data_IF_129870682309
#
_entry.id   IF_129870682309
#
_cell.length_a   1.000
_cell.length_b   1.000
_cell.length_c   1.000
_cell.angle_alpha   90.00
_cell.angle_beta   90.00
_cell.angle_gamma   90.00
#
_symmetry.space_group_name_H-M   'P 1'
#
loop_
_entity.id
_entity.type
_entity.pdbx_description
1 polymer ?
#
# COMPACT_ATOMS: atom_id res chain seq x y z
N UNK A 1 -10.98 19.22 -6.18
CA UNK A 1 -10.17 18.08 -4.47
C UNK A 1 -11.12 18.83 -3.80
N UNK A 2 -10.46 20.61 -3.78
CA UNK A 2 -10.80 21.14 -2.70
C UNK A 2 -12.87 21.54 -2.61
N UNK A 3 -12.87 21.60 -3.80
CA UNK A 3 -14.69 21.88 -3.83
C UNK A 3 -15.08 20.52 -3.79
N UNK A 4 -14.73 19.32 -4.05
CA UNK A 4 -15.74 18.23 -3.38
C UNK A 4 -15.59 18.05 -1.75
N UNK A 5 -14.36 18.16 -1.39
CA UNK A 5 -13.92 18.14 0.46
C UNK A 5 -14.72 19.10 0.60
N UNK A 6 -15.62 20.44 -0.11
CA UNK A 6 -16.18 21.14 0.66
C UNK A 6 -17.62 21.18 0.82
N UNK A 7 -17.80 20.24 -0.66
CA UNK A 7 -19.60 19.95 -0.21
C UNK A 7 -19.60 18.79 0.00
N UNK A 8 -19.07 17.91 0.47
CA UNK A 8 -18.53 16.79 1.08
C UNK A 8 -19.05 16.91 2.87
N UNK A 9 -18.40 18.57 3.18
CA UNK A 9 -18.27 18.81 4.60
C UNK A 9 -20.05 19.29 4.40
N UNK A 10 -20.94 20.16 3.90
CA UNK A 10 -22.07 20.05 3.90
C UNK A 10 -23.53 19.10 4.14
N UNK A 11 -22.87 17.49 3.91
CA UNK A 11 -23.78 16.83 3.79
C UNK A 11 -23.21 15.80 5.23
N UNK A 12 -24.66 16.30 6.12
CA UNK A 12 -24.29 15.88 7.60
C UNK A 12 -23.65 14.45 7.88
N UNK A 13 -23.69 13.34 7.00
CA UNK A 13 -23.67 11.56 6.51
C UNK A 13 -22.14 11.58 6.55
N UNK A 14 -21.87 12.34 5.48
CA UNK A 14 -20.10 12.60 5.17
C UNK A 14 -19.17 13.14 6.03
N UNK A 15 -19.94 14.44 6.76
CA UNK A 15 -18.93 14.97 7.61
C UNK A 15 -18.94 13.83 8.95
N UNK A 16 -19.92 13.20 9.81
CA UNK A 16 -19.72 12.31 10.11
C UNK A 16 -18.76 11.40 9.97
N UNK A 17 -18.84 10.56 8.79
CA UNK A 17 -17.64 9.54 8.30
C UNK A 17 -16.25 10.51 8.17
N UNK A 18 -15.78 11.33 8.10
CA UNK A 18 -14.78 11.99 8.10
C UNK A 18 -14.41 12.69 8.99
N UNK A 19 -15.09 13.15 10.27
CA UNK A 19 -14.46 12.64 11.40
C UNK A 19 -14.67 11.86 12.27
N UNK A 20 -15.36 10.62 12.07
CA UNK A 20 -14.79 9.47 12.48
C UNK A 20 -13.52 9.04 12.11
N UNK A 21 -13.23 9.49 10.49
CA UNK A 21 -11.65 8.83 10.48
C UNK A 21 -10.84 9.57 10.70
N UNK A 22 -11.19 10.96 11.19
CA UNK A 22 -9.90 12.09 11.75
C UNK A 22 -9.98 11.25 12.98
N UNK A 23 -10.48 11.13 14.07
CA UNK A 23 -10.68 11.02 15.04
C UNK A 23 -9.65 9.64 15.06
N UNK A 24 -10.26 8.61 14.24
CA UNK A 24 -9.23 7.23 14.53
C UNK A 24 -7.45 7.40 14.30
N UNK A 25 -7.43 8.47 13.30
CA UNK A 25 -6.12 8.70 12.83
C UNK A 25 -5.74 9.36 13.43
N UNK A 26 -6.01 10.22 14.82
CA UNK A 26 -5.83 11.06 15.56
C UNK A 26 -5.26 9.72 17.11
N UNK A 27 -6.52 9.10 17.33
CA UNK A 27 -6.28 7.71 18.40
C UNK A 27 -4.70 6.69 17.42
N UNK A 28 -4.56 6.46 16.44
CA UNK A 28 -3.16 6.42 15.72
C UNK A 28 -2.28 6.59 16.21
N UNK A 29 -1.88 8.38 16.09
CA UNK A 29 -1.15 9.01 16.19
C UNK A 29 -0.85 8.87 17.45
N UNK A 30 -1.78 9.09 18.93
CA UNK A 30 -1.13 8.93 20.11
C UNK A 30 -0.59 7.80 20.07
N UNK A 31 -1.05 6.44 19.74
CA UNK A 31 -0.05 5.35 20.00
C UNK A 31 1.12 5.16 19.51
N UNK A 32 1.30 5.75 18.47
CA UNK A 32 2.71 6.20 17.69
C UNK A 32 3.42 6.70 19.05
N UNK A 33 3.26 7.31 19.89
CA UNK A 33 3.86 8.43 20.69
C UNK A 33 3.78 7.27 22.52
N UNK A 34 3.17 5.97 22.25
CA UNK A 34 3.30 5.26 23.53
C UNK A 34 4.71 4.59 23.45
N UNK A 35 6.06 4.81 24.21
CA UNK A 35 7.08 3.55 23.74
C UNK A 35 6.84 2.49 24.52
N UNK A 36 7.22 0.83 23.93
CA UNK A 36 7.35 -0.30 24.53
C UNK A 36 8.04 -0.31 26.10
N UNK A 37 7.76 -1.15 27.18
CA UNK A 37 8.25 -1.26 28.04
C UNK A 37 9.87 -2.15 28.14
N UNK A 38 10.52 -1.16 29.39
CA UNK A 38 11.95 -2.45 29.32
C UNK A 38 12.71 -2.41 27.66
N UNK A 39 12.60 -1.55 27.31
CA UNK A 39 13.14 -0.70 25.62
C UNK A 39 13.84 0.49 25.94
N UNK A 40 15.16 0.78 25.99
CA UNK A 40 15.22 2.30 25.41
C UNK A 40 15.40 3.01 24.07
N UNK A 41 14.74 3.90 24.18
CA UNK A 41 14.16 4.09 23.27
C UNK A 41 15.32 5.23 22.37
N UNK A 42 16.02 5.85 23.18
CA UNK A 42 17.23 7.13 22.97
C UNK A 42 18.36 5.80 22.14
N UNK A 43 18.91 5.02 23.31
CA UNK A 43 19.82 3.91 22.56
C UNK A 43 19.46 3.36 20.52
N UNK A 44 17.93 3.13 20.77
CA UNK A 44 17.47 2.14 19.50
C UNK A 44 17.40 3.65 18.64
N UNK A 45 17.09 4.77 18.67
CA UNK A 45 17.35 5.72 17.80
C UNK A 45 18.53 6.26 17.42
N UNK A 46 19.37 6.18 18.33
CA UNK A 46 21.31 6.73 17.75
C UNK A 46 21.27 5.44 17.22
N UNK A 47 21.25 4.21 17.65
CA UNK A 47 21.82 3.00 16.70
C UNK A 47 21.12 2.77 15.42
N UNK A 48 19.69 3.43 14.94
CA UNK A 48 19.02 3.74 14.13
C UNK A 48 20.25 4.33 13.04
N UNK A 49 20.21 5.84 13.74
CA UNK A 49 21.31 6.97 12.66
C UNK A 49 22.46 6.03 12.31
N UNK A 50 23.55 5.93 13.34
CA UNK A 50 24.84 5.36 13.18
C UNK A 50 25.01 4.25 12.53
N UNK A 51 24.24 3.25 12.24
CA UNK A 51 24.65 1.84 11.56
C UNK A 51 23.66 1.56 10.24
N UNK A 52 23.58 3.61 9.37
CA UNK A 52 23.50 3.28 8.48
C UNK A 52 22.10 2.55 7.74
N UNK A 53 20.84 1.66 8.62
CA UNK A 53 20.01 1.21 9.27
C UNK A 53 18.58 1.57 8.15
N UNK A 54 19.06 3.07 8.14
CA UNK A 54 17.93 4.25 7.59
C UNK A 54 17.83 3.88 5.81
N UNK A 55 19.15 3.27 5.76
CA UNK A 55 18.97 2.26 3.97
C UNK A 55 18.84 1.43 3.40
N UNK A 56 18.30 0.42 4.53
CA UNK A 56 18.16 -0.34 4.60
C UNK A 56 16.62 -0.89 4.81
N UNK A 57 15.67 -2.15 4.54
CA UNK A 57 14.46 -2.59 4.18
C UNK A 57 13.95 -2.18 5.67
N UNK A 58 14.82 -2.37 7.03
CA UNK A 58 14.31 -2.05 8.34
C UNK A 58 14.02 -0.42 8.30
N UNK A 59 14.98 0.26 7.11
CA UNK A 59 14.75 1.90 7.37
C UNK A 59 13.37 2.15 6.46
N UNK A 60 13.46 0.79 5.84
CA UNK A 60 11.62 1.21 4.78
C UNK A 60 10.05 0.91 5.87
N UNK A 61 10.54 0.41 6.86
CA UNK A 61 9.80 -0.43 7.62
C UNK A 61 9.11 1.19 8.71
N UNK A 62 10.82 1.78 8.74
CA UNK A 62 10.41 2.64 10.12
C UNK A 62 10.00 3.81 9.05
N UNK A 63 10.12 4.15 8.04
CA UNK A 63 8.81 4.60 6.90
C UNK A 63 7.62 4.56 7.29
N UNK A 64 6.96 3.23 6.56
CA UNK A 64 5.69 2.78 6.73
C UNK A 64 5.22 2.91 8.22
N UNK A 65 5.89 2.61 9.26
CA UNK A 65 5.26 3.01 10.26
C UNK A 65 4.86 4.44 11.25
N UNK A 66 5.57 5.08 10.51
CA UNK A 66 5.78 6.61 10.65
C UNK A 66 6.86 7.33 11.78
N UNK A 67 7.79 6.62 11.95
CA UNK A 67 8.56 6.46 12.57
C UNK A 67 8.69 5.60 13.92
N UNK A 68 7.87 4.97 14.32
CA UNK A 68 7.55 3.69 15.05
C UNK A 68 8.69 3.12 15.53
N UNK A 69 8.66 2.68 14.73
CA UNK A 69 9.84 1.20 14.25
C UNK A 69 10.85 1.69 14.95
N UNK A 70 11.77 3.15 14.77
CA UNK A 70 12.99 4.01 15.46
C UNK A 70 12.91 3.88 16.92
N UNK A 71 11.55 3.83 17.31
CA UNK A 71 10.92 4.78 18.72
C UNK A 71 10.43 3.80 19.46
N UNK A 72 10.92 1.97 18.90
CA UNK A 72 10.04 1.30 19.90
C UNK A 72 8.78 1.24 20.16
N UNK A 73 7.86 2.08 19.52
CA UNK A 73 6.56 2.20 20.27
C UNK A 73 5.94 0.80 20.19
N UNK A 74 4.46 1.34 20.60
CA UNK A 74 3.63 0.13 20.55
C UNK A 74 2.95 -0.27 19.04
N UNK A 75 2.96 0.49 18.12
CA UNK A 75 2.74 0.81 16.72
C UNK A 75 3.97 0.53 16.03
N UNK A 76 5.21 0.00 16.13
CA UNK A 76 6.58 -0.31 15.78
C UNK A 76 6.33 -1.18 14.65
N UNK A 77 5.52 -2.29 14.57
CA UNK A 77 4.79 -3.20 13.65
C UNK A 77 4.13 -2.79 12.69
N UNK A 78 3.95 -1.51 12.78
CA UNK A 78 2.31 -1.08 11.78
C UNK A 78 1.14 -1.90 11.24
N UNK A 79 0.96 -1.70 10.33
CA UNK A 79 0.36 -2.44 9.58
C UNK A 79 0.93 -3.40 8.73
N UNK A 80 2.26 -3.60 8.79
CA UNK A 80 2.65 -5.18 7.71
C UNK A 80 2.27 -6.32 8.24
N UNK A 81 2.28 -6.66 9.55
CA UNK A 81 2.10 -8.34 9.29
C UNK A 81 0.37 -8.33 9.02
N UNK A 82 -0.66 -7.49 8.86
CA UNK A 82 -1.78 -7.33 8.25
C UNK A 82 -1.48 -7.50 6.84
N UNK A 83 -0.82 -6.99 5.76
CA UNK A 83 -0.33 -6.73 4.99
C UNK A 83 0.24 -7.81 4.18
N UNK A 84 1.00 -8.53 5.19
CA UNK A 84 1.35 -10.09 4.76
C UNK A 84 0.67 -11.40 5.18
N UNK A 85 -0.41 -11.02 5.77
CA UNK A 85 -1.18 -12.09 5.94
C UNK A 85 -2.34 -12.18 4.91
N UNK A 86 -2.88 -10.59 4.23
CA UNK A 86 -3.71 -10.66 3.49
C UNK A 86 -3.28 -11.34 2.14
N UNK A 87 -2.02 -10.57 1.65
CA UNK A 87 -1.15 -11.01 0.56
C UNK A 87 -1.02 -13.03 0.67
N UNK A 88 -0.66 -13.53 1.67
CA UNK A 88 -0.38 -14.68 1.99
C UNK A 88 -1.98 -15.59 1.79
N UNK A 89 -2.75 -14.87 2.20
CA UNK A 89 -4.36 -15.52 1.93
C UNK A 89 -4.79 -15.36 0.66
N UNK A 90 -4.32 -13.84 0.14
CA UNK A 90 -5.22 -13.84 -1.40
C UNK A 90 -4.45 -14.68 -2.13
N UNK A 91 -3.05 -15.44 -2.45
CA UNK A 91 -2.51 -16.43 -2.76
C UNK A 91 -2.69 -17.79 -2.30
N UNK A 92 -3.30 -17.91 -1.36
CA UNK A 92 -3.95 -19.63 -1.00
C UNK A 92 -5.24 -19.11 -1.32
N UNK A 93 -6.18 -18.21 -1.58
CA UNK A 93 -7.46 -18.44 -2.40
C UNK A 93 -7.09 -19.34 -3.73
N UNK A 94 -6.05 -18.72 -4.59
CA UNK A 94 -5.99 -18.93 -5.70
C UNK A 94 -5.43 -20.54 -5.82
N UNK A 95 -4.44 -20.81 -4.41
CA UNK A 95 -3.59 -21.87 -5.09
C UNK A 95 -4.59 -23.15 -4.03
N UNK A 96 -5.28 -23.02 -3.82
CA UNK A 96 -6.28 -23.80 -2.81
C UNK A 96 -7.48 -24.05 -3.36
N UNK A 97 -8.34 -25.53 -3.42
CA UNK A 97 -9.70 -24.98 -4.55
C UNK A 97 -11.12 -24.85 -3.53
N UNK A 98 -10.11 -25.09 -2.41
CA UNK A 98 -11.24 -24.67 -1.23
C UNK A 98 -11.70 -23.47 -0.50
N UNK A 99 -10.54 -23.05 -0.64
CA UNK A 99 -10.36 -21.39 -0.36
C UNK A 99 -10.96 -20.27 -1.82
N UNK A 100 -10.94 -21.01 -2.81
CA UNK A 100 -11.08 -20.10 -3.95
C UNK A 100 -12.66 -20.53 -3.92
N UNK A 101 -13.63 -21.65 -3.71
CA UNK A 101 -14.75 -22.23 -3.83
C UNK A 101 -15.12 -20.80 -2.79
N UNK A 102 -14.93 -21.17 -1.09
CA UNK A 102 -15.12 -20.07 -0.41
C UNK A 102 -15.52 -18.71 -1.00
N UNK A 103 -14.59 -17.89 -1.34
CA UNK A 103 -14.08 -16.44 -2.01
C UNK A 103 -15.25 -16.16 -3.04
N UNK A 104 -15.58 -16.86 -4.01
CA UNK A 104 -16.16 -16.91 -5.11
C UNK A 104 -17.85 -17.95 -4.86
N UNK A 105 -18.25 -18.47 -3.85
CA UNK A 105 -19.32 -19.12 -3.89
C UNK A 105 -20.23 -18.96 -3.07
N UNK A 106 -19.50 -18.63 -1.64
CA UNK A 106 -19.59 -18.59 -0.46
C UNK A 106 -20.72 -17.02 -0.07
N UNK A 107 -20.16 -16.20 -1.06
CA UNK A 107 -21.56 -14.89 -0.96
C UNK A 107 -20.58 -14.25 0.41
N UNK A 108 -21.32 -13.76 1.24
CA UNK A 108 -20.83 -12.64 2.29
C UNK A 108 -20.49 -13.29 3.61
N UNK A 109 -21.03 -14.66 3.73
CA UNK A 109 -20.63 -15.32 4.74
C UNK A 109 -18.99 -16.11 4.24
N UNK A 110 -18.87 -16.73 3.12
CA UNK A 110 -17.41 -16.69 2.48
C UNK A 110 -16.25 -15.52 2.81
N UNK A 111 -16.88 -13.99 2.29
CA UNK A 111 -15.82 -13.11 2.53
C UNK A 111 -15.97 -12.82 4.03
N UNK A 112 -16.92 -13.27 5.04
CA UNK A 112 -15.95 -12.94 6.50
C UNK A 112 -15.47 -13.92 7.25
N UNK A 113 -15.43 -15.12 6.42
CA UNK A 113 -14.84 -16.20 7.20
C UNK A 113 -12.94 -16.05 5.93
N UNK A 114 -13.10 -15.74 5.20
CA UNK A 114 -12.00 -15.32 5.12
C UNK A 114 -11.13 -14.13 5.49
N UNK A 115 -11.90 -12.99 5.82
CA UNK A 115 -10.91 -11.67 6.48
C UNK A 115 -10.76 -12.38 8.08
N UNK A 116 -11.94 -13.68 8.63
CA UNK A 116 -11.61 -13.80 10.03
C UNK A 116 -9.93 -14.57 9.88
N UNK A 117 -9.95 -15.62 8.75
CA UNK A 117 -8.33 -16.26 8.31
C UNK A 117 -7.50 -15.08 8.27
N UNK A 118 -7.60 -13.96 7.65
CA UNK A 118 -6.50 -12.83 7.14
C UNK A 118 -6.05 -12.52 9.05
N UNK A 119 -7.22 -12.27 9.79
CA UNK A 119 -6.88 -11.36 11.32
C UNK A 119 -6.38 -12.44 12.10
N UNK A 120 -6.73 -14.03 11.77
CA UNK A 120 -5.91 -14.89 12.97
C UNK A 120 -4.22 -15.03 12.40
N UNK A 121 -4.02 -15.16 11.10
CA UNK A 121 -2.94 -15.12 10.51
C UNK A 121 -2.16 -13.75 10.75
N UNK A 122 -2.79 -12.91 10.71
CA UNK A 122 -2.29 -11.40 11.30
C UNK A 122 -1.95 -11.48 12.48
N UNK A 123 -2.42 -11.68 13.55
CA UNK A 123 -1.99 -12.04 14.92
C UNK A 123 -0.54 -13.10 14.86
N UNK A 124 -0.65 -14.20 14.13
CA UNK A 124 0.40 -15.14 14.15
C UNK A 124 1.53 -14.49 13.52
N UNK A 125 1.46 -13.95 12.22
CA UNK A 125 2.62 -13.14 11.77
C UNK A 125 3.32 -11.97 12.28
N UNK A 126 1.96 -11.16 13.05
CA UNK A 126 2.84 -10.42 13.84
C UNK A 126 3.66 -10.65 15.20
N UNK A 127 3.38 -11.88 15.84
CA UNK A 127 3.94 -12.75 16.87
C UNK A 127 5.35 -13.39 16.24
N UNK A 128 5.12 -14.06 15.00
CA UNK A 128 6.84 -14.06 14.28
C UNK A 128 7.27 -12.74 14.38
N UNK A 129 7.16 -11.66 13.87
CA UNK A 129 7.91 -10.39 13.47
C UNK A 129 8.44 -9.49 15.09
N UNK A 130 7.19 -10.41 16.37
CA UNK A 130 7.51 -9.21 17.03
C UNK A 130 8.57 -10.26 18.30
N UNK A 131 8.86 -11.42 17.94
CA UNK A 131 9.79 -11.98 18.18
C UNK A 131 11.29 -11.67 17.47
N UNK A 132 10.76 -11.74 16.10
CA UNK A 132 12.59 -11.00 15.47
C UNK A 132 13.00 -9.78 15.79
N UNK A 133 11.74 -8.91 16.15
CA UNK A 133 12.02 -7.33 16.28
C UNK A 133 12.86 -7.63 18.38
N UNK A 134 12.02 -8.28 18.72
CA UNK A 134 12.70 -8.69 20.48
C UNK A 134 14.30 -9.37 20.34
N UNK A 135 14.11 -10.14 19.34
CA UNK A 135 15.70 -10.36 19.10
C UNK A 135 16.92 -9.59 18.59
N UNK A 136 16.64 -8.61 17.70
CA UNK A 136 17.06 -8.08 17.06
C UNK A 136 17.37 -6.75 18.35
N UNK A 137 16.66 -6.39 18.88
CA UNK A 137 17.33 -5.45 20.35
C UNK A 137 18.11 -6.04 21.31
N UNK A 138 17.57 -7.50 21.68
CA UNK A 138 18.21 -7.83 22.40
C UNK A 138 19.82 -8.25 22.13
N UNK A 139 20.19 -8.43 20.52
CA UNK A 139 21.47 -8.92 20.15
C UNK A 139 22.50 -7.27 19.96
N UNK A 140 21.56 -6.30 19.86
CA UNK A 140 22.33 -5.20 19.75
C UNK A 140 22.53 -4.22 21.34
N UNK A 141 21.71 -5.00 22.29
CA UNK A 141 21.64 -4.45 23.53
C UNK A 141 21.34 -3.28 23.66
N UNK A 142 20.11 -3.08 23.08
CA UNK A 142 19.18 -2.20 23.02
C UNK A 142 17.64 -2.13 24.22
N UNK A 143 18.05 -3.08 25.01
CA UNK A 143 17.09 -3.68 26.01
C UNK A 143 17.90 -3.02 27.47
N UNK A 144 17.21 -2.40 28.42
CA UNK A 144 17.22 -2.19 29.66
C UNK A 144 18.46 -3.31 29.95
N UNK A 145 19.19 -2.86 30.85
CA UNK A 145 20.12 -4.25 31.20
C UNK A 145 19.51 -4.85 32.20
N UNK A 146 18.94 -3.91 33.25
CA UNK A 146 18.13 -5.30 34.31
C UNK A 146 17.16 -6.04 33.97
N UNK A 147 16.50 -6.03 32.33
CA UNK A 147 15.43 -7.23 32.06
C UNK A 147 16.29 -7.80 30.86
N UNK A 148 17.63 -7.29 30.54
CA UNK A 148 18.00 -8.32 28.97
C UNK A 148 17.80 -9.57 29.28
N UNK A 149 17.81 -10.38 30.50
CA UNK A 149 17.94 -11.75 30.72
C UNK A 149 16.61 -12.13 31.10
N UNK A 150 15.44 -11.05 31.16
CA UNK A 150 14.04 -11.56 31.99
C UNK A 150 13.12 -12.06 31.04
N UNK A 151 12.80 -13.34 30.87
CA UNK A 151 11.64 -14.15 30.10
C UNK A 151 10.20 -13.23 29.99
N UNK A 152 10.33 -12.59 31.16
CA UNK A 152 9.02 -12.64 31.44
C UNK A 152 8.95 -11.11 30.86
N UNK A 153 10.10 -10.01 30.82
CA UNK A 153 9.72 -8.52 29.69
C UNK A 153 9.92 -9.15 28.35
N UNK A 154 10.68 -10.40 27.67
CA UNK A 154 10.44 -10.61 26.44
C UNK A 154 9.18 -10.86 25.82
N UNK A 155 8.19 -11.49 26.43
CA UNK A 155 6.87 -11.64 26.79
C UNK A 155 6.40 -10.64 26.70
N UNK A 156 6.58 -9.55 27.44
CA UNK A 156 5.53 -8.19 27.36
C UNK A 156 5.96 -7.55 26.25
N UNK A 157 7.17 -7.65 25.70
CA UNK A 157 7.72 -6.68 24.35
C UNK A 157 7.23 -7.27 23.66
N UNK A 158 7.54 -8.82 23.41
CA UNK A 158 6.28 -9.45 21.79
C UNK A 158 5.25 -9.42 21.84
N UNK A 159 4.23 -9.87 23.14
CA UNK A 159 3.25 -9.22 23.32
C UNK A 159 2.73 -8.02 22.84
N UNK A 160 3.51 -6.81 23.55
CA UNK A 160 3.17 -5.60 23.60
C UNK A 160 3.14 -5.26 21.77
N UNK A 161 3.53 -5.58 21.27
CA UNK A 161 3.93 -5.61 19.46
C UNK A 161 2.95 -6.08 18.84
N UNK A 162 2.66 -7.33 19.04
CA UNK A 162 1.78 -8.11 18.16
C UNK A 162 0.29 -7.56 18.53
N UNK A 163 -0.21 -6.99 19.92
CA UNK A 163 -1.86 -6.29 20.29
C UNK A 163 -1.15 -4.86 19.39
N UNK A 164 -0.31 -4.25 19.40
CA UNK A 164 -0.57 -3.34 18.80
C UNK A 164 -0.62 -3.32 17.27
N UNK A 165 -0.02 -4.10 16.88
CA UNK A 165 -0.55 -4.53 15.38
C UNK A 165 -1.62 -4.93 14.65
N UNK A 166 -2.29 -5.65 16.21
CA UNK A 166 -3.80 -6.15 15.40
C UNK A 166 -4.72 -5.23 16.17
N UNK A 167 -4.12 -4.18 16.92
CA UNK A 167 -4.98 -2.88 17.13
C UNK A 167 -5.27 -1.65 15.85
N UNK A 168 -4.59 -1.89 15.05
CA UNK A 168 -3.77 -0.79 14.27
C UNK A 168 -4.78 -1.78 13.04
N UNK A 169 -4.91 -2.86 12.70
CA UNK A 169 -5.47 -3.51 11.75
C UNK A 169 -6.79 -3.60 12.08
N UNK A 170 -7.49 -3.37 13.11
CA UNK A 170 -8.74 -3.03 13.88
C UNK A 170 -9.27 -1.75 13.61
N UNK A 171 -8.29 -0.92 13.70
CA UNK A 171 -8.22 0.50 13.32
C UNK A 171 -8.56 0.58 12.10
N UNK A 172 -7.72 -0.07 11.29
CA UNK A 172 -8.13 0.00 9.75
C UNK A 172 -9.46 -0.32 9.26
N UNK A 173 -9.69 -1.14 9.87
CA UNK A 173 -11.66 -2.01 9.61
C UNK A 173 -12.20 -1.16 9.86
N UNK A 174 -12.05 -0.20 11.04
CA UNK A 174 -13.05 0.36 11.53
C UNK A 174 -13.20 1.67 10.21
N UNK A 175 -11.98 2.37 10.42
CA UNK A 175 -12.49 2.97 9.02
C UNK A 175 -12.80 3.15 7.59
N UNK A 176 -12.82 1.38 6.97
CA UNK A 176 -12.95 1.02 6.26
C UNK A 176 -14.85 1.03 6.10
N UNK A 177 -15.00 0.65 7.15
CA UNK A 177 -16.75 -0.10 7.40
C UNK A 177 -17.51 1.30 7.90
N UNK A 178 -16.94 2.43 9.07
CA UNK A 178 -17.87 3.85 9.21
C UNK A 178 -17.19 4.82 8.27
N UNK A 179 -15.95 4.63 8.40
CA UNK A 179 -15.42 5.64 7.62
C UNK A 179 -15.34 6.01 6.33
N UNK A 180 -14.51 6.85 5.32
CA UNK A 180 -14.60 6.78 4.05
C UNK A 180 -13.03 5.73 3.44
N UNK A 181 -13.67 5.65 2.70
CA UNK A 181 -12.21 4.82 1.74
C UNK A 181 -11.60 3.87 2.14
N UNK A 182 -10.25 2.99 1.94
CA UNK A 182 -9.53 1.98 2.44
C UNK A 182 -9.13 2.10 3.35
N UNK A 183 -9.40 1.99 5.04
CA UNK A 183 -9.08 2.56 5.88
C UNK A 183 -7.01 1.63 6.40
N UNK A 184 -6.77 0.75 5.65
CA UNK A 184 -5.62 0.30 5.50
C UNK A 184 -4.76 1.26 4.94
N UNK A 185 -5.28 2.01 3.66
CA UNK A 185 -4.42 2.81 2.76
C UNK A 185 -4.45 4.07 3.31
N UNK A 186 -5.31 4.66 3.95
CA UNK A 186 -5.41 5.69 4.98
C UNK A 186 -4.20 5.56 6.16
N UNK A 187 -4.40 4.64 6.94
CA UNK A 187 -3.28 4.40 7.86
C UNK A 187 -1.86 4.99 7.53
N UNK A 188 -1.12 3.83 5.96
CA UNK A 188 -0.28 4.22 5.56
C UNK A 188 -0.03 5.17 4.96
N UNK A 189 -1.12 6.24 4.62
CA UNK A 189 -0.73 7.52 4.16
C UNK A 189 -0.57 8.25 5.05
N UNK A 190 -1.04 8.49 6.21
CA UNK A 190 -1.03 9.10 7.71
C UNK A 190 0.13 8.69 8.07
N UNK A 191 1.00 7.78 8.22
CA UNK A 191 2.35 7.32 8.81
C UNK A 191 3.29 7.74 7.83
N UNK A 192 3.11 7.78 6.21
CA UNK A 192 4.24 8.10 5.79
C UNK A 192 4.17 9.73 5.78
N UNK A 193 2.59 10.13 5.27
CA UNK A 193 2.64 12.10 5.98
C UNK A 193 3.48 12.54 6.97
N UNK A 194 3.15 12.03 7.90
CA UNK A 194 4.14 12.39 9.27
C UNK A 194 5.40 12.33 9.35
N UNK A 195 6.01 12.15 8.29
CA UNK A 195 7.54 12.39 8.28
C UNK A 195 7.90 13.65 7.62
N UNK A 196 6.77 13.98 6.81
CA UNK A 196 7.44 15.02 5.93
C UNK A 196 7.92 16.37 6.56
N UNK A 197 7.27 16.44 7.61
CA UNK A 197 7.76 17.82 7.85
C UNK A 197 9.20 17.70 8.90
N UNK A 198 9.68 16.51 9.27
CA UNK A 198 10.75 16.12 10.36
C UNK A 198 12.11 16.04 8.40
N UNK A 199 11.31 15.42 7.74
CA UNK A 199 12.55 15.16 6.61
C UNK A 199 12.91 16.45 6.10
N UNK A 200 11.89 17.67 5.53
CA UNK A 200 12.35 18.48 5.50
C UNK A 200 12.87 19.60 5.97
N UNK A 201 12.67 19.20 7.65
CA UNK A 201 13.66 20.36 8.26
C UNK A 201 15.13 19.76 8.76
N UNK A 202 15.16 18.76 8.51
CA UNK A 202 16.58 17.62 8.08
C UNK A 202 17.22 18.35 7.08
N UNK A 203 16.57 18.13 5.92
CA UNK A 203 17.18 18.39 4.48
C UNK A 203 17.42 20.34 4.40
N UNK A 204 16.62 20.76 5.43
CA UNK A 204 17.11 22.26 5.05
C UNK A 204 18.01 22.58 6.04
N UNK A 205 18.17 21.92 7.30
CA UNK A 205 19.45 22.14 7.96
C UNK A 205 20.72 20.95 7.67
N UNK A 206 21.16 20.10 6.89
CA UNK A 206 22.12 20.31 5.86
C UNK A 206 22.78 21.30 5.12
N UNK A 207 21.80 21.94 4.39
CA UNK A 207 21.89 22.63 3.44
C UNK A 207 22.23 23.91 3.98
N UNK A 208 22.10 24.22 5.26
CA UNK A 208 22.59 25.34 6.23
C UNK A 208 23.71 25.04 7.02
N UNK A 209 24.06 23.65 7.06
CA UNK A 209 25.42 23.61 7.43
C UNK A 209 26.72 23.02 6.30
N UNK A 210 26.03 23.26 5.40
CA UNK A 210 26.71 23.23 3.69
C UNK A 210 27.36 21.79 3.62
N UNK A 211 26.35 20.90 3.66
CA UNK A 211 25.94 19.07 3.35
C UNK A 211 25.58 19.09 2.23
N UNK A 212 24.92 19.73 2.37
CA UNK A 212 24.15 19.83 0.96
C UNK A 212 24.05 21.25 0.00
N UNK A 213 24.25 21.27 -1.25
CA UNK A 213 24.43 22.52 -1.89
C UNK A 213 22.44 22.73 -2.28
N UNK A 214 22.65 24.23 -1.79
CA UNK A 214 21.03 24.73 -1.68
C UNK A 214 20.28 24.04 -3.40
N UNK A 215 20.94 24.18 -4.46
CA UNK A 215 20.28 24.22 -6.07
C UNK A 215 20.33 22.67 -6.21
N UNK A 216 20.93 21.26 -5.36
CA UNK A 216 20.22 20.00 -5.32
C UNK A 216 18.74 19.60 -4.50
N UNK A 217 19.15 20.44 -3.47
CA UNK A 217 17.65 20.86 -2.83
C UNK A 217 16.56 21.04 -3.68
N UNK A 218 16.22 22.13 -4.42
CA UNK A 218 15.15 22.93 -5.12
C UNK A 218 15.08 21.43 -6.43
N UNK A 219 16.25 20.90 -6.95
CA UNK A 219 15.63 19.80 -8.10
C UNK A 219 15.00 18.72 -7.47
N UNK A 220 15.34 18.70 -6.27
CA UNK A 220 14.87 17.33 -5.69
C UNK A 220 13.39 17.75 -5.39
N UNK A 221 12.40 18.76 -5.08
CA UNK A 221 11.71 19.28 -4.56
C UNK A 221 10.55 19.01 -6.31
N UNK A 222 11.60 19.69 -7.06
CA UNK A 222 10.86 19.82 -8.50
C UNK A 222 10.64 18.45 -9.10
N UNK A 223 12.00 17.49 -9.00
CA UNK A 223 11.77 16.24 -9.06
C UNK A 223 10.44 15.72 -8.86
N UNK A 224 10.26 15.71 -7.18
CA UNK A 224 9.48 14.79 -6.68
C UNK A 224 8.21 15.50 -7.27
N UNK A 225 7.30 16.91 -7.66
CA UNK A 225 6.79 17.97 -7.75
C UNK A 225 6.34 17.10 -9.26
N UNK A 226 7.19 17.29 -10.18
CA UNK A 226 7.28 16.20 -11.36
C UNK A 226 6.56 14.88 -11.38
N UNK A 227 7.24 13.88 -10.35
CA UNK A 227 6.93 12.29 -10.33
C UNK A 227 5.01 12.25 -9.61
N UNK A 228 4.88 13.79 -8.97
CA UNK A 228 3.32 13.33 -8.37
C UNK A 228 2.37 13.93 -9.82
N UNK A 229 2.42 14.93 -10.35
CA UNK A 229 1.96 15.11 -11.28
C UNK A 229 2.16 13.94 -12.89
N UNK A 230 2.92 12.87 -12.75
CA UNK A 230 3.12 12.07 -13.82
C UNK A 230 2.05 10.74 -13.37
N UNK A 231 2.09 10.78 -11.95
CA UNK A 231 1.52 9.60 -10.91
C UNK A 231 -0.51 10.11 -11.45
N UNK A 232 -0.78 11.28 -11.04
CA UNK A 232 -2.07 11.75 -10.87
C UNK A 232 -2.33 11.48 -12.33
N UNK A 233 -1.46 12.03 -13.45
CA UNK A 233 -1.72 11.56 -14.89
C UNK A 233 -2.22 10.53 -15.25
N UNK A 234 -1.33 9.46 -14.98
CA UNK A 234 -1.28 8.55 -15.47
C UNK A 234 -2.38 7.65 -14.82
N UNK A 235 -2.87 8.09 -13.20
CA UNK A 235 -3.85 7.54 -12.44
C UNK A 235 -5.48 7.47 -13.29
N UNK A 236 -5.20 9.10 -13.73
CA UNK A 236 -6.84 9.61 -14.07
C UNK A 236 -6.63 9.34 -15.68
N UNK A 237 -5.73 8.23 -16.47
CA UNK A 237 -5.93 7.97 -17.61
C UNK A 237 -6.51 6.74 -17.74
N UNK A 238 -7.82 6.61 -18.71
CA UNK A 238 -8.13 5.54 -19.01
C UNK A 238 -8.32 5.41 -20.42
N UNK A 239 -8.43 3.92 -20.90
CA UNK A 239 -8.97 3.39 -22.13
C UNK A 239 -10.00 2.92 -22.09
N UNK A 240 -10.88 3.88 -23.56
CA UNK A 240 -12.30 3.72 -23.81
C UNK A 240 -12.44 2.81 -24.73
N UNK A 241 -13.14 1.52 -24.18
CA UNK A 241 -13.52 0.65 -25.20
C UNK A 241 -14.86 1.10 -25.91
N UNK A 242 -15.22 1.38 -26.83
CA UNK A 242 -16.70 1.70 -27.42
C UNK A 242 -17.28 0.59 -27.63
N UNK A 243 -18.73 0.78 -26.67
CA UNK A 243 -19.78 -0.17 -26.20
C UNK A 243 -21.20 0.25 -26.96
N UNK A 244 -21.56 -0.51 -28.44
CA UNK A 244 -23.00 -0.24 -28.58
C UNK A 244 -23.52 -1.16 -28.07
N UNK A 245 -25.53 -0.78 -27.47
CA UNK A 245 -26.40 -1.93 -27.37
C UNK A 245 -27.50 -1.77 -28.51
N UNK A 246 -27.95 -2.96 -28.46
CA UNK A 246 -28.89 -2.88 -29.60
C UNK A 246 -30.02 -2.60 -29.45
N UNK A 247 -30.94 -1.99 -30.36
CA UNK A 247 -31.98 -0.96 -30.12
C UNK A 247 -33.09 -2.32 -29.76
N UNK A 248 -33.50 -2.35 -28.86
CA UNK A 248 -34.84 -2.55 -28.75
C UNK A 248 -36.18 -1.94 -28.76
N UNK A 249 -37.43 -2.75 -29.47
CA UNK A 249 -38.83 -2.22 -29.43
C UNK A 249 -39.33 -2.37 -28.60
N UNK A 250 -40.02 -1.81 -27.75
CA UNK A 250 -41.09 -2.07 -27.01
C UNK A 250 -42.38 -1.57 -27.04
N UNK A 251 -43.31 -2.43 -28.02
CA UNK A 251 -44.76 -1.72 -28.54
C UNK A 251 -44.32 -0.63 -29.42
N UNK A 252 -44.79 0.77 -29.54
CA UNK A 252 -44.39 1.78 -30.32
C UNK A 252 -43.25 2.94 -29.62
N UNK A 253 -42.12 2.57 -28.91
CA UNK A 253 -41.01 3.21 -28.58
C UNK A 253 -39.90 2.19 -28.69
N UNK A 254 -39.23 2.96 -29.47
CA UNK A 254 -38.05 2.64 -29.65
C UNK A 254 -36.88 3.07 -28.48
N UNK A 255 -36.52 1.70 -27.76
CA UNK A 255 -35.52 1.91 -26.41
C UNK A 255 -34.21 1.40 -26.89
N UNK A 256 -32.72 2.07 -26.43
CA UNK A 256 -31.73 1.74 -26.73
C UNK A 256 -31.11 2.13 -28.16
N UNK A 257 -29.87 1.50 -28.26
CA UNK A 257 -29.23 2.18 -29.34
C UNK A 257 -28.11 4.05 -29.12
N UNK A 258 -28.06 3.82 -27.86
CA UNK A 258 -26.69 4.94 -27.31
C UNK A 258 -25.63 4.32 -27.02
N UNK A 259 -24.43 4.63 -27.98
CA UNK A 259 -23.40 4.10 -27.91
C UNK A 259 -22.98 4.59 -26.41
N UNK A 260 -22.19 3.62 -25.49
CA UNK A 260 -21.31 4.10 -24.43
C UNK A 260 -19.77 3.21 -25.00
N UNK A 261 -19.13 3.60 -23.65
CA UNK A 261 -17.69 3.54 -23.50
C UNK A 261 -17.71 2.26 -22.09
N UNK A 262 -16.67 1.90 -22.50
CA UNK A 262 -16.68 0.79 -21.09
C UNK A 262 -15.29 1.74 -21.03
N UNK A 263 -14.94 1.81 -19.57
CA UNK A 263 -13.24 2.84 -19.51
C UNK A 263 -12.91 1.80 -18.55
N UNK A 264 -11.41 1.41 -19.09
CA UNK A 264 -10.17 1.01 -18.37
C UNK A 264 -9.36 1.39 -17.91
N UNK A 265 -9.03 1.69 -16.27
CA UNK A 265 -7.89 2.56 -16.05
C UNK A 265 -6.53 2.17 -16.67
N UNK A 266 -5.48 3.08 -16.84
CA UNK A 266 -4.16 2.59 -16.84
C UNK A 266 -3.97 1.72 -15.98
N UNK A 267 -3.84 2.51 -15.01
CA UNK A 267 -3.46 1.36 -13.47
C UNK A 267 -4.53 0.90 -12.48
N UNK A 268 -5.02 -0.51 -13.32
CA UNK A 268 -6.32 -0.86 -12.88
C UNK A 268 -5.86 -1.62 -11.32
N UNK A 269 -4.33 -2.16 -10.91
CA UNK A 269 -4.40 -2.73 -9.76
C UNK A 269 -3.74 -1.33 -8.96
N UNK A 270 -3.96 -0.02 -9.09
CA UNK A 270 -3.39 0.55 -7.77
C UNK A 270 -1.98 0.64 -7.29
N UNK A 271 -1.95 1.25 -6.21
CA UNK A 271 -0.81 0.67 -5.53
C UNK A 271 -0.14 -0.31 -5.01
N UNK A 272 -1.27 -1.53 -4.60
CA UNK A 272 -1.06 -2.87 -3.93
C UNK A 272 -0.02 -3.51 -4.72
N UNK A 273 -0.16 -3.56 -5.87
CA UNK A 273 1.19 -4.45 -6.05
C UNK A 273 2.65 -3.75 -6.17
N UNK A 274 3.03 -2.94 -5.63
CA UNK A 274 3.97 -2.20 -5.26
C UNK A 274 4.23 -2.39 -3.63
N UNK A 275 3.11 -2.75 -2.79
CA UNK A 275 3.32 -2.89 -1.41
C UNK A 275 3.27 -4.30 -1.67
N UNK A 276 2.83 -4.98 -2.15
CA UNK A 276 2.89 -6.89 -1.89
C UNK A 276 4.61 -7.01 -2.38
N UNK A 277 4.70 -6.90 -3.91
CA UNK A 277 6.26 -7.05 -4.00
C UNK A 277 7.33 -6.28 -2.77
N UNK A 278 7.59 -5.34 -2.25
CA UNK A 278 7.52 -4.47 -1.32
C UNK A 278 7.60 -5.83 0.26
N UNK A 279 6.55 -5.83 0.56
CA UNK A 279 6.58 -6.86 1.26
C UNK A 279 7.47 -8.45 1.60
N UNK A 280 7.06 -8.81 0.24
CA UNK A 280 7.95 -10.05 -0.59
C UNK A 280 9.29 -9.76 -0.46
N UNK A 281 9.85 -8.59 -0.87
CA UNK A 281 11.36 -7.92 -0.94
C UNK A 281 12.18 -7.99 0.26
N UNK A 282 11.15 -7.80 1.77
CA UNK A 282 11.59 -7.45 2.94
C UNK A 282 11.64 -8.70 3.55
N UNK A 283 10.92 -9.97 3.06
CA UNK A 283 11.05 -10.81 3.75
C UNK A 283 12.55 -12.02 3.85
N UNK A 284 13.47 -11.98 3.15
CA UNK A 284 14.73 -12.30 3.42
C UNK A 284 15.71 -11.85 4.62
N UNK A 285 15.02 -10.45 4.93
CA UNK A 285 15.92 -9.56 5.40
C UNK A 285 14.94 -9.78 6.84
N UNK A 286 13.78 -10.38 7.18
CA UNK A 286 13.47 -10.28 7.75
C UNK A 286 13.40 -11.46 8.72
N UNK A 287 13.43 -12.36 8.10
CA UNK A 287 14.25 -14.11 8.14
C UNK A 287 15.73 -14.00 8.66
N UNK A 288 16.38 -13.29 8.17
CA UNK A 288 18.01 -13.22 8.63
C UNK A 288 17.89 -12.26 10.09
N UNK A 289 17.24 -11.67 9.93
CA UNK A 289 17.11 -11.13 11.32
C UNK A 289 16.80 -11.85 12.87
N UNK A 290 16.61 -13.01 12.75
CA UNK A 290 16.18 -14.19 13.22
C UNK A 290 17.53 -15.10 13.77
N UNK A 291 18.22 -15.02 12.56
CA UNK A 291 19.56 -15.84 12.54
C UNK A 291 20.99 -14.69 12.28
N UNK A 292 21.23 -14.08 13.39
CA UNK A 292 22.66 -13.03 12.94
C UNK A 292 23.44 -13.55 12.52
N UNK A 293 24.24 -15.07 12.24
CA UNK A 293 24.66 -15.57 11.12
C UNK A 293 24.98 -14.88 9.51
N UNK A 294 23.87 -14.88 9.69
CA UNK A 294 23.46 -15.22 8.48
C UNK A 294 23.19 -13.75 7.42
N UNK A 295 23.24 -12.18 9.01
CA UNK A 295 23.05 -10.91 7.87
C UNK A 295 24.10 -10.89 7.21
N UNK A 296 25.20 -11.21 8.14
CA UNK A 296 26.95 -11.02 7.27
C UNK A 296 26.97 -12.34 5.87
N UNK A 297 25.99 -13.09 5.21
CA UNK A 297 26.35 -14.10 4.04
C UNK A 297 26.54 -12.99 3.16
N UNK A 298 27.18 -13.59 2.15
CA UNK A 298 27.28 -13.09 0.60
C UNK A 298 26.02 -12.96 -0.05
N UNK A 299 25.49 -13.65 0.37
CA UNK A 299 23.99 -13.59 -0.85
C UNK A 299 23.08 -12.19 0.28
N UNK A 300 23.21 -12.20 1.40
CA UNK A 300 22.49 -10.90 2.17
C UNK A 300 23.27 -9.40 1.80
N UNK A 301 24.24 -9.65 2.03
CA UNK A 301 24.97 -8.14 1.46
C UNK A 301 25.12 -7.56 -0.12
N UNK A 302 25.05 -8.94 -0.80
CA UNK A 302 25.23 -8.54 -2.75
C UNK A 302 23.70 -8.88 -3.32
N UNK A 303 22.78 -9.12 -2.69
CA UNK A 303 21.60 -9.92 -3.33
C UNK A 303 20.32 -9.14 -2.86
N UNK A 304 19.90 -9.22 -1.83
CA UNK A 304 19.20 -8.31 -0.87
C UNK A 304 19.37 -7.23 -0.02
N UNK A 305 20.38 -6.60 -0.73
CA UNK A 305 20.50 -5.00 0.25
C UNK A 305 20.36 -4.06 -0.91
N UNK A 306 19.63 -3.60 -0.50
CA UNK A 306 18.51 -2.25 -1.02
C UNK A 306 19.16 -1.08 -2.09
N UNK A 307 21.18 -1.07 -1.67
CA UNK A 307 21.79 -0.16 -2.39
C UNK A 307 22.42 -1.03 -3.89
N UNK A 308 22.11 -2.57 -3.79
CA UNK A 308 22.60 -3.37 -5.19
C UNK A 308 21.87 -3.42 -6.20
N UNK A 309 22.60 -3.56 -7.47
CA UNK A 309 21.85 -3.92 -8.39
C UNK A 309 21.04 -5.17 -8.64
N UNK A 310 21.30 -6.46 -7.70
CA UNK A 310 20.67 -7.11 -8.31
C UNK A 310 19.21 -7.15 -7.55
N UNK A 311 18.89 -6.52 -6.26
CA UNK A 311 17.79 -6.29 -5.63
C UNK A 311 17.01 -5.88 -6.32
N UNK A 312 17.40 -4.35 -6.86
CA UNK A 312 17.16 -3.71 -7.80
C UNK A 312 15.64 -4.18 -9.01
N UNK A 313 16.61 -5.13 -9.70
CA UNK A 313 16.05 -6.16 -10.54
C UNK A 313 15.14 -7.09 -10.39
N UNK A 314 15.23 -7.91 -9.00
CA UNK A 314 14.48 -8.86 -8.22
C UNK A 314 12.77 -7.45 -8.07
N UNK A 315 13.18 -6.14 -7.32
CA UNK A 315 12.06 -6.05 -7.05
C UNK A 315 11.56 -5.42 -8.31
N UNK A 316 11.93 -4.72 -9.34
CA UNK A 316 11.60 -4.74 -10.49
C UNK A 316 10.76 -5.88 -11.22
N UNK A 317 10.89 -7.47 -11.40
CA UNK A 317 10.32 -8.28 -11.76
C UNK A 317 9.10 -8.68 -10.40
N UNK A 318 9.05 -8.49 -9.65
CA UNK A 318 8.01 -8.46 -8.30
C UNK A 318 7.22 -7.48 -8.89
N UNK A 319 7.18 -6.26 -8.77
CA UNK A 319 6.09 -5.57 -9.16
C UNK A 319 5.60 -5.77 -10.52
N UNK A 320 6.43 -6.04 -11.76
CA UNK A 320 5.92 -6.56 -12.98
C UNK A 320 4.81 -7.46 -12.41
N UNK A 321 5.21 -8.51 -11.77
CA UNK A 321 4.62 -9.78 -11.53
C UNK A 321 3.69 -9.82 -10.15
N UNK A 322 3.42 -8.68 -9.84
CA UNK A 322 2.46 -8.67 -8.32
C UNK A 322 1.39 -7.77 -9.47
N UNK A 323 1.56 -7.09 -10.31
CA UNK A 323 0.65 -6.11 -11.35
C UNK A 323 0.24 -6.88 -12.46
N UNK A 324 0.79 -8.09 -12.79
CA UNK A 324 -0.28 -8.77 -13.52
C UNK A 324 -0.95 -10.00 -12.48
N UNK A 325 -0.39 -10.28 -11.52
CA UNK A 325 -1.30 -11.13 -10.65
C UNK A 325 -2.78 -10.45 -10.54
N UNK A 326 -2.53 -9.09 -9.79
CA UNK A 326 -3.90 -7.97 -9.19
C UNK A 326 -4.15 -7.90 -10.15
N UNK A 327 -4.18 -7.84 -11.28
CA UNK A 327 -4.76 -7.34 -12.63
C UNK A 327 -6.25 -8.62 -12.80
N UNK A 328 -5.18 -9.89 -12.99
CA UNK A 328 -6.46 -10.75 -12.73
C UNK A 328 -7.28 -11.26 -12.26
N UNK A 329 -6.91 -10.89 -10.81
CA UNK A 329 -7.71 -10.76 -10.00
C UNK A 329 -9.08 -9.99 -9.89
N UNK A 330 -8.61 -8.84 -9.97
CA UNK A 330 -9.63 -7.46 -9.71
C UNK A 330 -10.41 -7.42 -11.19
N UNK A 331 -10.30 -7.96 -12.46
CA UNK A 331 -10.70 -7.71 -13.83
C UNK A 331 -10.36 -9.39 -14.22
N UNK A 332 -12.21 -10.00 -14.13
CA UNK A 332 -12.81 -10.84 -15.12
C UNK A 332 -13.16 -10.68 -16.42
N UNK A 333 -12.71 -10.57 -17.67
CA UNK A 333 -12.79 -10.52 -18.83
C UNK A 333 -13.80 -11.08 -19.19
N UNK A 334 -13.94 -12.42 -19.10
CA UNK A 334 -14.96 -13.53 -19.33
C UNK A 334 -16.81 -12.93 -18.70
N UNK A 335 -16.11 -12.72 -17.61
CA UNK A 335 -17.57 -12.11 -16.56
C UNK A 335 -18.17 -10.95 -17.22
N UNK A 336 -17.38 -9.58 -18.09
CA UNK A 336 -17.72 -8.51 -18.50
C UNK A 336 -17.99 -8.88 -19.62
N UNK A 337 -17.71 -9.57 -20.90
CA UNK A 337 -18.00 -9.88 -21.89
C UNK A 337 -19.81 -10.55 -21.95
N UNK A 338 -19.89 -11.69 -20.57
CA UNK A 338 -20.85 -12.04 -20.46
C UNK A 338 -21.92 -11.40 -20.23
N UNK A 339 -21.65 -10.37 -19.30
CA UNK A 339 -22.74 -8.95 -18.58
C UNK A 339 -23.00 -8.17 -19.93
N UNK A 340 -22.27 -8.12 -20.84
CA UNK A 340 -22.55 -7.31 -21.89
C UNK A 340 -23.38 -7.79 -23.04
N UNK A 341 -22.94 -9.47 -22.98
CA UNK A 341 -23.80 -10.41 -23.83
C UNK A 341 -25.23 -10.42 -23.27
N UNK A 342 -25.46 -10.19 -21.97
CA UNK A 342 -26.80 -10.67 -21.00
C UNK A 342 -27.80 -8.72 -21.73
N UNK A 343 -26.89 -8.12 -21.28
CA UNK A 343 -27.43 -6.52 -21.65
C UNK A 343 -27.73 -6.13 -23.46
N UNK A 344 -27.55 -7.13 -24.09
CA UNK A 344 -27.59 -6.95 -25.60
C UNK A 344 -26.64 -5.32 -26.33
N UNK A 345 -25.28 -5.72 -24.89
CA UNK A 345 -24.13 -5.07 -25.32
C UNK A 345 -23.09 -5.44 -26.36
N UNK A 346 -22.48 -5.01 -27.53
CA UNK A 346 -21.22 -5.70 -27.91
C UNK A 346 -20.78 -4.48 -28.31
N UNK A 347 -19.06 -5.02 -28.18
CA UNK A 347 -17.83 -4.09 -28.90
C UNK A 347 -18.27 -4.22 -30.64
N UNK A 348 -18.18 -3.06 -31.08
CA UNK A 348 -18.06 -3.12 -32.55
C UNK A 348 -16.46 -3.80 -33.45
N UNK A 349 -17.21 -4.75 -34.38
CA UNK A 349 -15.97 -5.62 -34.70
C UNK A 349 -15.74 -7.14 -34.57
N UNK A 350 -16.28 -7.44 -33.18
CA UNK A 350 -16.49 -8.35 -32.36
C UNK A 350 -17.40 -9.27 -31.82
N UNK A 351 -18.17 -10.06 -32.37
CA UNK A 351 -18.83 -11.06 -31.82
C UNK A 351 -19.37 -11.19 -30.81
N UNK A 352 -20.45 -11.03 -30.07
CA UNK A 352 -20.66 -11.29 -28.26
C UNK A 352 -20.18 -12.60 -28.05
N UNK A 353 -19.93 -12.71 -26.79
CA UNK A 353 -19.20 -13.79 -25.76
C UNK A 353 -17.43 -13.92 -26.15
N UNK A 354 -17.27 -15.38 -26.15
CA UNK A 354 -15.70 -15.37 -26.63
C UNK A 354 -14.99 -15.07 -26.92
N UNK A 355 -14.99 -13.91 -28.23
CA UNK A 355 -14.48 -13.06 -29.04
C UNK A 355 -14.00 -11.45 -28.69
N UNK A 356 -14.91 -11.51 -27.74
CA UNK A 356 -15.55 -10.41 -26.83
C UNK A 356 -14.33 -10.29 -25.35
N UNK A 357 -14.55 -11.49 -25.04
CA UNK A 357 -13.84 -11.61 -23.75
C UNK A 357 -12.34 -11.50 -23.98
N UNK A 358 -11.92 -12.72 -25.58
CA UNK A 358 -10.81 -12.27 -25.95
C UNK A 358 -9.79 -10.79 -26.22
N UNK A 359 -10.47 -10.03 -27.10
CA UNK A 359 -10.20 -9.01 -27.35
C UNK A 359 -10.05 -7.86 -26.06
N UNK A 360 -10.84 -7.79 -24.99
CA UNK A 360 -10.69 -7.43 -23.58
C UNK A 360 -9.55 -7.95 -22.89
N UNK A 361 -8.96 -9.11 -23.46
CA UNK A 361 -7.94 -9.85 -22.29
C UNK A 361 -6.68 -9.16 -22.99
N UNK A 362 -6.91 -9.23 -24.28
CA UNK A 362 -5.70 -8.74 -25.12
C UNK A 362 -5.37 -6.93 -24.56
N UNK A 363 -6.56 -6.03 -24.75
CA UNK A 363 -6.30 -4.78 -24.06
C UNK A 363 -5.49 -4.76 -22.87
N UNK A 364 -6.35 -5.52 -21.78
CA UNK A 364 -5.94 -6.10 -20.36
C UNK A 364 -4.67 -5.77 -20.56
N UNK A 365 -3.96 -6.90 -21.00
CA UNK A 365 -2.33 -7.28 -20.79
C UNK A 365 -1.33 -6.05 -21.22
N UNK A 366 -1.99 -5.30 -22.63
CA UNK A 366 -1.03 -4.71 -23.12
C UNK A 366 -1.21 -3.28 -21.66
N UNK A 367 -2.51 -2.96 -21.20
CA UNK A 367 -2.36 -2.12 -20.45
C UNK A 367 -1.83 -2.20 -18.69
N UNK A 368 -2.25 -3.64 -18.71
CA UNK A 368 -1.57 -3.70 -17.19
C UNK A 368 0.54 -3.43 -17.63
N UNK A 369 0.42 -4.54 -18.69
CA UNK A 369 2.32 -4.07 -19.04
C UNK A 369 2.82 -2.76 -18.79
N UNK A 370 1.64 -1.51 -19.91
CA UNK A 370 2.34 -0.49 -19.66
C UNK A 370 2.49 0.45 -18.13
N UNK A 371 1.19 -0.35 -17.33
CA UNK A 371 0.85 -0.08 -15.91
C UNK A 371 2.12 -0.50 -14.93
N UNK A 372 2.23 -2.16 -15.07
CA UNK A 372 2.99 -2.30 -14.52
C UNK A 372 4.84 -1.83 -14.65
N UNK A 373 5.42 -1.03 -16.08
CA UNK A 373 6.37 -0.63 -16.07
C UNK A 373 6.34 0.78 -15.14
N UNK A 374 5.38 1.45 -15.70
CA UNK A 374 5.44 2.48 -15.44
C UNK A 374 5.61 2.67 -13.83
N UNK A 375 4.73 1.87 -13.10
CA UNK A 375 4.71 1.34 -11.18
C UNK A 375 6.51 1.46 -10.83
N UNK A 376 6.60 0.07 -11.78
CA UNK A 376 8.17 -0.19 -11.36
C UNK A 376 9.31 0.56 -11.72
N UNK A 377 9.36 1.24 -12.64
CA UNK A 377 10.28 2.64 -12.78
C UNK A 377 10.10 3.74 -11.57
N UNK A 378 9.35 4.86 -11.45
CA UNK A 378 8.93 5.31 -10.56
C UNK A 378 9.22 4.77 -9.14
N UNK A 379 8.93 3.15 -8.85
CA UNK A 379 9.25 2.46 -7.49
C UNK A 379 11.07 2.29 -6.99
N UNK A 380 11.70 2.35 -8.56
CA UNK A 380 12.98 1.53 -8.36
C UNK A 380 14.25 3.28 -9.10
N UNK A 381 13.33 4.11 -8.84
CA UNK A 381 13.97 5.32 -9.00
C UNK A 381 15.24 5.80 -8.36
N UNK A 382 14.45 6.20 -7.10
CA UNK A 382 14.93 6.20 -5.69
C UNK A 382 16.10 5.16 -5.35
N UNK A 383 16.04 3.75 -5.30
CA UNK A 383 16.66 3.44 -5.29
C UNK A 383 18.21 3.27 -6.29
N UNK A 384 18.11 3.85 -7.79
CA UNK A 384 18.88 3.78 -8.50
C UNK A 384 19.58 4.93 -8.70
N UNK A 385 19.08 5.90 -8.06
CA UNK A 385 19.91 7.48 -7.57
C UNK A 385 20.78 6.74 -6.03
N UNK A 386 20.11 6.16 -5.35
CA UNK A 386 20.99 5.63 -3.75
C UNK A 386 21.82 4.70 -4.31
N UNK A 387 22.03 4.14 -5.34
CA UNK A 387 22.82 3.02 -6.12
C UNK A 387 24.16 3.64 -6.22
N UNK A 388 23.68 4.67 -7.28
CA UNK A 388 24.52 5.51 -7.99
C UNK A 388 25.59 7.03 -7.48
N UNK A 389 24.55 7.43 -6.61
CA UNK A 389 25.07 8.52 -5.68
C UNK A 389 25.90 7.59 -4.69
N UNK A 390 27.11 7.83 -4.19
CA UNK A 390 27.66 7.17 -3.23
C UNK A 390 27.85 8.59 -1.90
N UNK A 391 26.77 9.54 -1.96
CA UNK A 391 26.56 10.29 -1.41
C UNK A 391 25.69 9.81 -0.10
N UNK A 392 26.15 9.59 0.85
CA UNK A 392 25.78 9.52 2.26
C UNK A 392 24.72 10.18 2.40
N UNK A 393 24.58 11.56 1.71
CA UNK A 393 24.20 12.81 2.03
C UNK A 393 22.96 12.61 1.67
N UNK A 394 22.77 12.10 0.36
CA UNK A 394 21.08 11.78 -0.68
C UNK A 394 20.84 10.91 -0.05
N UNK A 395 21.22 9.85 1.17
CA UNK A 395 20.26 8.70 0.98
C UNK A 395 19.58 9.11 2.74
N UNK A 396 19.66 10.85 2.88
CA UNK A 396 18.19 11.38 3.75
C UNK A 396 16.79 11.64 2.99
N UNK A 397 17.08 11.26 1.58
CA UNK A 397 16.02 11.60 0.65
C UNK A 397 14.95 9.98 0.85
N UNK A 398 14.72 9.51 2.39
CA UNK A 398 14.03 8.50 1.83
C UNK A 398 12.23 8.84 1.44
N UNK A 399 12.22 9.73 0.97
CA UNK A 399 11.02 10.15 0.29
C UNK A 399 11.13 8.84 -0.85
N UNK A 400 11.11 7.59 -0.63
CA UNK A 400 11.47 6.70 -1.58
C UNK A 400 10.00 6.65 -3.06
N UNK A 401 10.57 6.86 -4.15
CA UNK A 401 9.35 6.49 -5.43
C UNK A 401 7.74 6.39 -4.69
N UNK A 402 8.22 4.80 -4.14
CA UNK A 402 7.24 3.85 -3.72
C UNK A 402 6.39 4.69 -2.25
N UNK A 403 6.97 5.67 -1.39
CA UNK A 403 6.00 6.50 -0.48
C UNK A 403 5.36 7.43 -1.46
N UNK A 404 5.81 8.25 -2.20
CA UNK A 404 4.77 8.93 -3.07
C UNK A 404 4.01 8.43 -3.82
N UNK A 405 3.96 7.05 -4.49
CA UNK A 405 3.06 6.47 -5.34
C UNK A 405 1.95 6.37 -4.53
N UNK A 406 2.25 5.92 -2.88
CA UNK A 406 1.42 5.36 -2.30
C UNK A 406 0.42 6.67 -1.49
N UNK A 407 1.25 7.73 -1.28
CA UNK A 407 0.28 9.02 -0.66
C UNK A 407 -0.58 9.52 -1.48
N UNK A 408 0.39 10.03 -3.22
CA UNK A 408 -0.49 10.28 -4.47
C UNK A 408 -2.05 9.36 -4.34
N UNK A 409 -1.47 7.88 -4.48
CA UNK A 409 -2.26 6.69 -4.86
C UNK A 409 -3.88 6.91 -4.19
N UNK A 410 -3.58 6.80 -2.86
CA UNK A 410 -4.29 7.16 -1.56
C UNK A 410 -5.01 8.04 -1.77
N UNK A 411 -4.49 9.34 -1.74
CA UNK A 411 -4.98 10.71 -1.89
C UNK A 411 -6.03 10.63 -3.28
N UNK A 412 -6.18 9.95 -4.33
CA UNK A 412 -6.53 10.18 -5.76
C UNK A 412 -7.85 9.16 -4.94
N UNK A 413 -7.67 8.07 -4.33
CA UNK A 413 -8.54 6.92 -4.70
C UNK A 413 -9.38 7.42 -3.38
N UNK A 414 -9.02 8.26 -2.51
CA UNK A 414 -10.14 8.35 -1.32
C UNK A 414 -11.00 9.65 -1.94
N UNK A 415 -10.57 10.68 -2.20
CA UNK A 415 -10.83 11.61 -2.99
C UNK A 415 -12.60 11.02 -4.00
N UNK A 416 -12.47 9.68 -4.81
CA UNK A 416 -12.97 9.37 -5.78
C UNK A 416 -14.39 8.37 -4.73
N UNK A 417 -13.71 7.83 -3.64
CA UNK A 417 -14.38 7.41 -2.92
C UNK A 417 -15.38 7.90 -1.90
N UNK A 418 -14.99 9.19 -2.24
CA UNK A 418 -15.85 10.32 -1.53
C UNK A 418 -17.06 10.94 -2.66
N UNK A 419 -16.65 11.31 -3.79
CA UNK A 419 -17.39 11.71 -4.99
C UNK A 419 -18.22 10.65 -5.48
N UNK A 420 -17.93 9.33 -5.17
CA UNK A 420 -18.68 7.96 -5.24
C UNK A 420 -19.82 8.18 -3.81
N UNK A 421 -19.53 8.22 -3.06
CA UNK A 421 -20.90 8.38 -1.69
C UNK A 421 -21.97 9.39 -2.02
N UNK A 422 -20.87 11.18 -2.55
CA UNK A 422 -21.82 12.14 -2.81
C UNK A 422 -22.77 11.74 -4.38
N UNK A 423 -22.42 11.10 -5.32
CA UNK A 423 -23.39 10.80 -6.35
C UNK A 423 -24.42 9.78 -6.20
N UNK A 424 -24.13 8.78 -5.35
CA UNK A 424 -25.10 8.10 -5.02
C UNK A 424 -26.57 8.26 -4.08
N UNK A 425 -26.15 9.75 -3.48
CA UNK A 425 -27.01 10.42 -2.59
C UNK A 425 -28.03 11.08 -3.33
N UNK A 426 -27.24 11.81 -4.62
CA UNK A 426 -27.84 12.77 -5.07
C UNK A 426 -28.92 12.19 -6.00
N UNK A 427 -28.77 10.37 -6.51
CA UNK A 427 -29.30 9.56 -6.97
C UNK A 427 -31.07 9.24 -5.96
N UNK A 428 -30.76 8.92 -4.87
CA UNK A 428 -31.61 8.81 -3.96
C UNK A 428 -32.86 9.77 -3.62
N UNK A 429 -32.22 11.39 -3.52
CA UNK A 429 -33.09 11.94 -3.45
C UNK A 429 -34.14 12.63 -4.82
N UNK A 430 -33.98 12.00 -6.08
CA UNK A 430 -34.51 12.02 -7.42
C UNK A 430 -36.07 11.29 -7.27
N UNK A 431 -35.80 9.66 -6.16
CA UNK A 431 -36.85 8.82 -5.80
C UNK A 431 -38.05 8.94 -5.02
N UNK A 432 -37.30 9.76 -3.92
CA UNK A 432 -38.09 10.65 -2.62
C UNK A 432 -39.23 11.34 -3.61
#
# INVERSE_FOLDING_TARGET
MLQTFRNAWRIEELRKKILFTLLIVLLYRLGNAVPVPFVDTKALADYFQASGLQNTILGLFNVMSGGAFSQATIFALSIQPYINASIIIQLLCIAIPALERLQKEGGEEGKKKIASITRYSTVAIGLLQGFAYYMMMRNYSLINADFASNVWAAIVIILTFTSGSALIMWLGEQITEFGIGNGISIILFVSIVARFPNSIIRQVNNVVNGDLAWWVLVLMYLGALLLIVLIVLVNDAERRLPVQYSKRVVGRKMYGGQSTHLPMKVNMSGVLPIIFAQSIAALPATICAFVPKWQNSWIMTHVFDTTTWPYIVIYFLLIIFFSYFYSTIQFNPIEVANNLKKNGGFIPGFRAGKPTSEFIQKVLNKITLFGAIYLSVIAITPLIISACSKAEELTGISLGGTSIIIVVGVALETVRALEAQMLMRNYKGFLS
#
